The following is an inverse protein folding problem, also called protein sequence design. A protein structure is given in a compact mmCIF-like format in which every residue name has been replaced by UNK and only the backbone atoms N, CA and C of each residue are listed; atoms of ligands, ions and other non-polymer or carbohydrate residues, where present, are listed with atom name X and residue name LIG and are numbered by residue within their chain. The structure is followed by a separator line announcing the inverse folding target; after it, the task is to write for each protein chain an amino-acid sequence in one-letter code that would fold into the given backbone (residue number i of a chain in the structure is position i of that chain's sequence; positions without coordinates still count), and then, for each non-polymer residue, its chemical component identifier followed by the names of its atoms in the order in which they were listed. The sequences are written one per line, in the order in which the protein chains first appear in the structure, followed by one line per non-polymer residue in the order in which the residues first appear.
data_IF_200147162292
#
_entry.id   IF_200147162292
#
_cell.length_a   1.000
_cell.length_b   1.000
_cell.length_c   1.000
_cell.angle_alpha   90.00
_cell.angle_beta   90.00
_cell.angle_gamma   90.00
#
_symmetry.space_group_name_H-M   'P 1'
#
loop_
_entity.id
_entity.type
_entity.pdbx_description
1 polymer ?
#
# COMPACT_ATOMS: atom_id res chain seq x y z
N UNK A 1 -20.63 3.48 17.77
CA UNK A 1 -19.38 4.02 18.29
C UNK A 1 -18.05 3.73 17.39
N UNK A 2 -18.05 1.91 17.05
CA UNK A 2 -17.07 1.65 16.17
C UNK A 2 -16.71 2.29 14.69
N UNK A 3 -18.07 2.36 14.53
CA UNK A 3 -17.88 3.18 12.73
C UNK A 3 -17.26 4.39 13.07
N UNK A 4 -17.13 5.04 14.05
CA UNK A 4 -16.15 6.52 14.29
C UNK A 4 -14.87 6.40 13.98
N UNK A 5 -14.22 4.50 14.72
CA UNK A 5 -13.20 4.48 14.69
C UNK A 5 -12.67 4.02 13.49
N UNK A 6 -12.95 3.02 12.34
CA UNK A 6 -13.24 2.61 11.23
C UNK A 6 -12.97 3.96 10.31
N UNK A 7 -13.42 4.74 10.32
CA UNK A 7 -13.80 6.49 9.71
C UNK A 7 -12.37 6.96 9.67
N UNK A 8 -11.69 6.80 11.46
CA UNK A 8 -10.85 7.49 11.29
C UNK A 8 -9.43 7.02 10.79
N UNK A 9 -9.77 5.54 10.74
CA UNK A 9 -8.46 4.43 10.35
C UNK A 9 -8.49 4.51 8.64
N UNK A 10 -9.78 4.85 8.28
CA UNK A 10 -9.35 5.45 6.37
C UNK A 10 -8.82 6.73 6.19
N UNK A 11 -9.32 7.66 7.27
CA UNK A 11 -8.91 9.37 6.95
C UNK A 11 -7.06 8.80 7.35
N UNK A 12 -6.16 8.54 8.33
CA UNK A 12 -5.32 8.23 8.49
C UNK A 12 -4.18 7.52 7.13
N UNK A 13 -5.26 6.25 6.71
CA UNK A 13 -4.43 5.25 5.71
C UNK A 13 -4.88 6.21 4.23
N UNK A 14 -5.46 7.49 3.99
CA UNK A 14 -5.52 7.97 2.97
C UNK A 14 -4.36 9.21 2.91
N UNK A 15 -3.88 9.06 3.89
CA UNK A 15 -1.88 9.69 4.16
C UNK A 15 -1.27 9.30 3.01
N UNK A 16 -0.96 7.98 3.37
CA UNK A 16 -0.03 7.02 2.90
C UNK A 16 0.32 7.31 1.01
N UNK A 17 -0.84 7.45 0.23
CA UNK A 17 -1.16 7.60 -1.18
C UNK A 17 0.37 8.85 -1.50
N UNK A 18 0.72 9.66 -0.78
CA UNK A 18 1.50 10.82 -0.76
C UNK A 18 2.78 10.33 -0.71
N UNK A 19 3.07 9.65 0.25
CA UNK A 19 4.10 9.16 0.86
C UNK A 19 5.26 8.10 0.26
N UNK A 20 4.07 6.97 0.04
CA UNK A 20 4.54 5.55 -1.04
C UNK A 20 4.97 6.33 -2.31
N UNK A 21 4.64 7.65 -3.27
CA UNK A 21 5.06 7.52 -4.57
C UNK A 21 6.32 7.29 -4.52
N UNK A 22 7.60 8.12 -4.03
CA UNK A 22 8.58 7.81 -4.53
C UNK A 22 8.97 6.29 -4.29
N UNK A 23 9.11 5.21 -3.12
CA UNK A 23 9.31 4.41 -2.88
C UNK A 23 8.95 3.21 -4.33
N UNK A 24 7.64 3.42 -4.32
CA UNK A 24 6.53 2.81 -6.02
C UNK A 24 7.69 3.24 -7.21
N UNK A 25 7.78 4.66 -7.83
CA UNK A 25 9.15 4.71 -8.56
C UNK A 25 10.37 4.75 -8.57
N UNK A 26 11.34 4.17 -7.31
CA UNK A 26 12.40 4.01 -7.15
C UNK A 26 11.97 1.79 -7.12
N UNK A 27 11.13 1.27 -7.04
CA UNK A 27 10.80 -0.33 -7.40
C UNK A 27 10.64 -0.47 -8.97
N UNK A 28 9.95 0.84 -9.83
CA UNK A 28 9.77 0.39 -11.13
C UNK A 28 11.21 0.94 -11.70
N UNK A 29 12.13 1.74 -11.36
CA UNK A 29 13.21 2.28 -11.74
C UNK A 29 14.08 0.89 -12.02
N UNK A 30 13.70 0.14 -10.45
CA UNK A 30 14.77 -1.29 -10.28
C UNK A 30 14.60 -2.28 -11.36
N UNK A 31 13.32 -2.07 -11.77
CA UNK A 31 12.98 -3.35 -12.82
C UNK A 31 13.85 -3.66 -14.22
N UNK A 32 13.80 -5.56 -13.53
CA UNK A 32 14.89 -5.98 -15.14
C UNK A 32 14.15 -6.47 -15.66
N UNK A 33 14.97 -7.42 -16.77
CA UNK A 33 14.15 -8.25 -17.95
C UNK A 33 13.70 -9.14 -17.50
N UNK A 34 14.57 -9.65 -16.03
CA UNK A 34 14.22 -11.14 -15.57
C UNK A 34 12.63 -11.11 -14.53
N UNK A 35 12.18 -9.84 -14.23
CA UNK A 35 11.14 -9.82 -13.63
C UNK A 35 9.61 -9.42 -14.68
N UNK A 36 9.95 -9.30 -16.27
CA UNK A 36 9.33 -9.17 -17.27
C UNK A 36 8.09 -10.19 -17.64
N UNK A 37 8.87 -11.59 -17.50
CA UNK A 37 7.82 -12.49 -17.45
C UNK A 37 6.53 -13.10 -16.55
N UNK A 38 7.05 -12.90 -15.14
CA UNK A 38 6.16 -12.90 -14.06
C UNK A 38 4.96 -11.98 -13.88
N UNK A 39 5.75 -10.37 -14.56
CA UNK A 39 5.15 -9.53 -14.67
C UNK A 39 3.51 -9.11 -15.70
N UNK A 40 4.23 -9.96 -17.11
CA UNK A 40 3.67 -9.61 -18.07
C UNK A 40 2.46 -11.08 -18.33
N UNK A 41 2.42 -12.06 -17.94
CA UNK A 41 1.68 -13.18 -18.10
C UNK A 41 0.64 -13.51 -16.59
N UNK A 42 0.77 -12.45 -16.00
CA UNK A 42 -0.15 -12.49 -14.83
C UNK A 42 -1.23 -11.31 -14.59
N UNK A 43 -2.32 -11.54 -14.40
CA UNK A 43 -3.18 -10.05 -14.02
C UNK A 43 -2.72 -9.11 -13.46
N UNK A 44 -1.91 -9.98 -11.85
CA UNK A 44 -1.73 -9.08 -11.20
C UNK A 44 -0.19 -9.16 -10.65
N UNK A 45 0.46 -9.60 -12.15
CA UNK A 45 2.38 -9.79 -11.76
C UNK A 45 2.83 -8.23 -11.22
N UNK A 46 2.49 -6.85 -12.29
CA UNK A 46 2.77 -5.88 -11.61
C UNK A 46 2.47 -5.41 -10.56
N UNK A 47 1.25 -5.63 -9.76
CA UNK A 47 0.89 -5.73 -8.17
C UNK A 47 2.09 -6.49 -7.34
N UNK A 48 1.85 -7.87 -7.92
CA UNK A 48 2.78 -8.46 -6.93
C UNK A 48 4.43 -8.63 -6.93
N UNK A 49 5.04 -7.67 -8.30
CA UNK A 49 6.38 -7.20 -8.14
C UNK A 49 6.49 -5.84 -7.35
N UNK A 50 5.40 -4.91 -7.31
CA UNK A 50 5.30 -3.66 -6.73
C UNK A 50 5.54 -4.25 -4.89
N UNK A 51 4.43 -5.42 -4.75
CA UNK A 51 4.15 -5.57 -3.49
C UNK A 51 5.73 -5.85 -2.81
N UNK A 52 6.61 -7.10 -4.04
CA UNK A 52 7.35 -7.72 -3.63
C UNK A 52 8.86 -6.17 -3.33
N UNK A 53 9.06 -5.73 -4.15
CA UNK A 53 10.12 -4.80 -4.31
C UNK A 53 9.86 -3.61 -3.38
N UNK A 54 8.61 -3.22 -3.14
CA UNK A 54 8.84 -1.78 -2.00
C UNK A 54 8.03 -2.01 -0.44
N UNK A 55 7.48 -3.29 -0.68
CA UNK A 55 6.37 -3.45 0.40
C UNK A 55 7.00 -3.00 2.06
N UNK A 56 7.63 -3.46 1.87
CA UNK A 56 9.08 -3.37 3.36
C UNK A 56 9.08 -2.13 3.75
N UNK A 57 10.08 -1.13 2.63
CA UNK A 57 10.54 0.09 2.26
C UNK A 57 9.10 1.09 2.50
N UNK A 58 8.15 0.56 2.18
CA UNK A 58 6.76 1.47 2.21
C UNK A 58 6.20 1.14 3.44
N UNK A 59 6.48 -0.13 4.24
CA UNK A 59 5.54 -0.13 5.62
C UNK A 59 6.44 0.60 6.55
N UNK A 60 7.46 0.34 5.90
CA UNK A 60 8.27 1.50 7.46
C UNK A 60 8.73 2.53 7.41
N UNK A 61 8.48 3.34 6.01
CA UNK A 61 8.35 4.55 5.90
C UNK A 61 6.82 4.94 6.11
N UNK A 62 5.95 4.77 5.83
CA UNK A 62 4.42 4.77 6.34
C UNK A 62 4.21 4.72 8.10
N UNK A 63 4.99 3.76 8.69
CA UNK A 63 4.53 3.72 9.85
C UNK A 63 4.74 5.09 10.86
N UNK A 64 5.70 5.27 10.60
CA UNK A 64 5.22 6.83 11.79
C UNK A 64 4.61 7.84 10.94
N UNK A 65 3.94 7.96 9.70
CA UNK A 65 3.06 9.01 9.51
C UNK A 65 1.80 8.23 9.69
N UNK A 66 1.67 7.31 10.01
CA UNK A 66 0.15 6.78 10.27
C UNK A 66 -0.01 6.88 11.70
N UNK A 67 0.72 6.34 12.60
CA UNK A 67 0.82 6.65 13.95
C UNK A 67 0.40 8.13 14.03
N UNK A 68 1.42 9.12 13.14
CA UNK A 68 0.88 10.77 13.99
C UNK A 68 -0.53 11.07 13.30
N UNK A 69 -1.25 10.25 12.02
CA UNK A 69 -2.36 10.61 11.56
C UNK A 69 -3.56 10.01 12.32
N UNK A 70 -3.27 8.84 13.13
CA UNK A 70 -3.94 8.16 14.00
C UNK A 70 -4.02 8.83 15.12
N UNK A 71 -3.33 9.58 15.05
CA UNK A 71 -3.04 10.57 16.64
C UNK A 71 -4.12 11.92 16.53
N UNK A 72 -4.06 12.40 15.37
CA UNK A 72 -4.24 13.59 14.59
C UNK A 72 -6.06 13.60 14.10
N UNK A 73 -6.19 12.40 13.77
CA UNK A 73 -7.66 11.95 13.38
C UNK A 73 -8.28 11.55 15.02
N UNK A 74 -7.56 11.53 16.10
CA UNK A 74 -8.08 10.90 17.19
C UNK A 74 -8.39 9.75 17.57
N UNK A 75 -8.03 8.71 16.72
CA UNK A 75 -8.29 7.33 16.64
C UNK A 75 -7.88 7.04 17.87
N UNK A 76 -6.76 7.40 17.92
CA UNK A 76 -5.95 6.40 19.90
C UNK A 76 -7.07 7.07 20.75
N UNK A 77 -7.40 8.55 21.10
CA UNK A 77 -8.02 8.74 22.21
C UNK A 77 -9.33 8.01 21.87
N UNK A 78 -10.10 7.57 20.98
CA UNK A 78 -11.10 7.06 20.57
C UNK A 78 -10.93 5.23 20.85
N UNK A 79 -10.28 4.78 20.68
CA UNK A 79 -9.58 3.50 21.22
C UNK A 79 -9.60 3.46 22.52
N UNK A 80 -8.72 4.86 23.07
CA UNK A 80 -8.43 4.58 24.83
C UNK A 80 -9.92 4.47 25.27
N UNK A 81 -10.89 5.42 24.56
CA UNK A 81 -12.23 5.53 25.57
C UNK A 81 -12.86 4.10 25.33
N UNK A 82 -13.37 3.52 24.55
CA UNK A 82 -13.62 2.53 24.19
C UNK A 82 -12.90 1.50 24.96
N UNK A 83 -11.32 1.32 25.15
CA UNK A 83 -10.67 0.48 26.43
C UNK A 83 -11.22 0.46 27.69
N UNK A 84 -11.13 1.82 28.01
CA UNK A 84 -11.74 2.14 29.43
C UNK A 84 -13.18 1.40 29.44
N UNK A 85 -14.23 1.22 28.55
CA UNK A 85 -15.67 1.03 28.73
C UNK A 85 -15.83 -0.74 28.57
N UNK A 86 -14.48 -1.28 27.92
CA UNK A 86 -14.56 -2.80 27.73
C UNK A 86 -13.28 -3.54 27.84
N UNK A 87 -13.09 -4.02 28.91
CA UNK A 87 -12.01 -4.47 29.17
C UNK A 87 -11.48 -5.82 27.93
N UNK A 88 -12.60 -6.20 27.58
CA UNK A 88 -12.66 -7.40 26.55
C UNK A 88 -11.44 -7.14 25.29
N UNK A 89 -11.67 -5.77 24.57
CA UNK A 89 -10.94 -5.34 23.90
C UNK A 89 -9.26 -5.39 24.21
N UNK A 90 -9.00 -5.03 25.42
CA UNK A 90 -7.55 -5.07 25.76
C UNK A 90 -7.30 -7.08 26.26
N UNK A 91 -8.40 -6.97 26.35
CA UNK A 91 -7.76 -9.26 26.07
C UNK A 91 -8.11 -10.04 24.88
N UNK A 92 -8.44 -9.28 23.81
CA UNK A 92 -8.39 -9.07 22.33
C UNK A 92 -7.09 -8.62 21.45
N UNK A 93 -6.49 -7.63 22.28
CA UNK A 93 -5.13 -7.43 21.87
C UNK A 93 -5.02 -6.25 21.18
N UNK A 94 -6.54 -5.35 21.17
CA UNK A 94 -6.48 -4.14 20.21
C UNK A 94 -5.82 -3.13 21.26
N UNK A 95 -4.83 -3.05 20.79
CA UNK A 95 -3.95 -1.90 21.12
C UNK A 95 -3.34 -0.53 20.02
N UNK A 96 -2.75 0.14 21.07
CA UNK A 96 -2.50 1.61 19.67
C UNK A 96 -1.56 1.06 18.79
N UNK A 97 -0.51 0.25 19.52
CA UNK A 97 0.74 -0.35 18.39
C UNK A 97 -0.62 -1.18 17.42
N UNK A 98 -0.80 -1.77 17.87
CA UNK A 98 -1.59 -3.04 16.79
C UNK A 98 -2.83 -2.41 15.75
N UNK A 99 -3.23 -1.10 16.30
CA UNK A 99 -4.11 -0.53 15.01
C UNK A 99 -2.74 -0.07 13.86
N UNK A 100 -1.53 1.19 14.38
CA UNK A 100 -0.93 1.14 14.01
C UNK A 100 -0.22 0.39 12.68
N UNK A 101 0.03 -0.62 13.25
CA UNK A 101 0.60 -1.69 12.58
C UNK A 101 -0.59 -2.22 11.36
N UNK A 102 -1.54 -2.69 12.01
CA UNK A 102 -2.75 -3.16 10.83
C UNK A 102 -2.64 -2.57 9.61
N UNK A 103 -3.10 -0.63 10.06
CA UNK A 103 -3.49 0.47 8.96
C UNK A 103 -2.25 0.54 7.95
N UNK A 104 -1.00 0.16 8.54
CA UNK A 104 0.56 0.00 8.17
C UNK A 104 0.38 -1.14 6.72
N UNK A 105 0.31 -2.20 7.29
CA UNK A 105 0.16 -3.31 6.83
C UNK A 105 -0.88 -3.17 5.37
N UNK A 106 -1.97 -2.57 5.59
CA UNK A 106 -3.08 -2.73 4.86
C UNK A 106 -2.81 -0.80 3.88
N UNK A 107 -1.86 -0.18 3.86
CA UNK A 107 -1.58 0.70 3.74
C UNK A 107 -1.10 1.17 2.43
N UNK A 108 -0.54 -0.28 1.68
CA UNK A 108 0.34 -0.65 0.19
C UNK A 108 -1.09 -1.07 -0.42
N UNK A 109 -1.40 -1.90 0.00
CA UNK A 109 -2.84 -2.59 -0.68
C UNK A 109 -3.92 -1.63 -1.24
N UNK A 110 -4.19 -0.80 -0.23
CA UNK A 110 -4.72 0.31 -0.60
C UNK A 110 -4.24 1.45 -1.45
N UNK A 111 -3.11 1.55 -1.65
CA UNK A 111 -2.64 2.38 -2.35
C UNK A 111 -2.35 1.82 -3.71
N UNK A 112 -2.40 0.48 -4.05
CA UNK A 112 -2.06 -0.05 -5.05
C UNK A 112 -3.16 -0.15 -5.74
N UNK A 113 -4.55 0.09 -5.18
CA UNK A 113 -6.09 -0.38 -5.63
C UNK A 113 -6.48 0.98 -5.99
N UNK A 114 -5.77 1.98 -5.58
CA UNK A 114 -6.30 3.45 -5.68
C UNK A 114 -5.24 3.65 -6.84
N UNK A 115 -4.18 3.12 -7.12
CA UNK A 115 -3.31 3.34 -8.33
C UNK A 115 -4.17 2.69 -9.32
N UNK A 116 -4.77 1.23 -9.54
CA UNK A 116 -5.88 0.89 -10.07
C UNK A 116 -7.11 1.57 -10.79
N UNK A 117 -7.37 1.88 -9.53
CA UNK A 117 -9.10 3.04 -10.46
C UNK A 117 -8.89 3.87 -10.80
N UNK A 118 -7.43 4.47 -10.38
CA UNK A 118 -7.28 6.25 -10.86
C UNK A 118 -6.49 6.47 -12.53
N UNK A 119 -6.71 5.14 -12.74
CA UNK A 119 -5.46 4.82 -13.71
C UNK A 119 -4.15 4.91 -14.22
N UNK A 120 -3.61 4.62 -13.01
CA UNK A 120 -2.18 4.50 -12.80
C UNK A 120 -1.63 3.16 -12.98
N UNK A 121 -2.58 2.02 -12.97
CA UNK A 121 -2.08 0.70 -13.15
C UNK A 121 -1.49 0.54 -14.69
N UNK A 122 0.11 -0.23 -15.07
CA UNK A 122 0.36 0.00 -16.08
C UNK A 122 -0.88 -0.89 -16.66
N UNK A 123 -0.72 -0.16 -18.17
CA UNK A 123 -2.17 -0.54 -18.64
C UNK A 123 -2.24 -1.82 -18.84
N UNK A 124 -3.85 -2.64 -18.84
CA UNK A 124 -4.06 -3.79 -19.59
C UNK A 124 -3.65 -3.31 -21.13
N UNK A 125 -2.53 -3.92 -21.65
CA UNK A 125 -1.88 -3.91 -22.93
C UNK A 125 -2.26 -5.52 -23.23
N UNK A 126 -3.51 -5.39 -23.24
CA UNK A 126 -3.77 -6.50 -24.80
C UNK A 126 -2.53 -6.67 -25.49
N UNK A 127 -1.99 -8.06 -25.73
CA UNK A 127 -0.93 -8.62 -26.29
C UNK A 127 -0.81 -8.38 -27.77
N UNK A 128 -0.45 -7.10 -27.45
CA UNK A 128 -0.64 -6.55 -28.96
C UNK A 128 0.52 -5.07 -29.22
N UNK A 129 1.78 -6.00 -29.16
CA UNK A 129 3.01 -4.51 -29.12
C UNK A 129 4.07 -5.68 -29.11
N UNK A 130 3.77 -6.83 -30.04
CA UNK A 130 5.18 -7.53 -30.22
C UNK A 130 6.23 -7.22 -30.79
N UNK A 131 6.14 -5.70 -31.20
CA UNK A 131 7.16 -5.46 -32.55
C UNK A 131 8.00 -4.12 -31.83
N UNK A 132 8.23 -3.47 -30.34
CA UNK A 132 8.69 -2.51 -30.51
C UNK A 132 10.17 -2.74 -29.29
N UNK A 133 10.11 -3.84 -28.69
CA UNK A 133 11.54 -3.85 -27.50
C UNK A 133 12.97 -4.80 -28.37
N UNK A 134 12.25 -5.68 -29.60
CA UNK A 134 13.83 -6.13 -30.34
C UNK A 134 14.32 -5.59 -31.24
N UNK A 135 13.72 -4.54 -31.60
CA UNK A 135 14.59 -3.28 -32.32
C UNK A 135 15.68 -2.61 -31.54
N UNK A 136 15.66 -2.39 -30.43
CA UNK A 136 16.56 -2.08 -29.36
C UNK A 136 17.77 -2.80 -28.80
N UNK A 137 17.80 -4.22 -28.98
CA UNK A 137 18.80 -4.72 -28.97
C UNK A 137 19.43 -5.77 -30.09
N UNK A 138 18.11 -6.06 -31.17
CA UNK A 138 19.19 -6.24 -32.46
C UNK A 138 19.44 -5.44 -33.48
N UNK A 139 20.48 -4.57 -32.63
CA UNK A 139 20.65 -3.30 -33.88
C UNK A 139 20.26 -3.53 -35.32
N UNK A 140 19.66 -2.56 -35.87
CA UNK A 140 20.30 -2.00 -37.19
C UNK A 140 20.52 -0.38 -36.78
#
# INVERSE_FOLDING_TARGET
MTDNLVRKLNDAAGSAPRAGKPIFRSAIDRLSLSDVPGIATQNDGATRYLQHSAGDELKTTLRPLIDSALGDTGAFTQLDRLSRSSSLLRIAGITRDRLGSSVTDQAPQLHLQIYRRGGGAPARQPARRRGRLLNKVLGK
#
